data_IF_970223220323
#
_entry.id   IF_970223220323
#
_cell.length_a   1.000
_cell.length_b   1.000
_cell.length_c   1.000
_cell.angle_alpha   90.00
_cell.angle_beta   90.00
_cell.angle_gamma   90.00
#
_symmetry.space_group_name_H-M   'P 1'
#
loop_
_entity.id
_entity.type
_entity.pdbx_description
1 polymer ?
#
# COMPACT_ATOMS: atom_id res chain seq x y z
N UNK A 1 -1.28 0.05 28.29
CA UNK A 1 -0.66 -1.17 28.04
C UNK A 1 -0.51 -1.95 26.90
N UNK A 2 0.70 -2.00 26.41
CA UNK A 2 0.94 -2.43 24.60
C UNK A 2 0.62 -4.06 24.98
N UNK A 3 -0.08 -4.93 23.69
CA UNK A 3 -0.10 -6.13 23.97
C UNK A 3 0.23 -6.89 21.97
N UNK A 4 1.45 -7.48 21.71
CA UNK A 4 1.62 -8.54 20.81
C UNK A 4 0.45 -9.20 20.85
N UNK A 5 -0.13 -8.91 19.31
CA UNK A 5 -1.20 -10.50 18.57
C UNK A 5 -0.43 -11.61 17.49
N UNK A 6 -0.43 -12.65 17.91
CA UNK A 6 -0.93 -13.37 16.53
C UNK A 6 -1.82 -12.99 15.63
N UNK A 7 -2.36 -13.10 14.56
CA UNK A 7 -3.06 -12.83 13.49
C UNK A 7 -4.39 -13.50 14.02
N UNK A 8 -4.31 -14.24 14.70
CA UNK A 8 -5.48 -15.07 15.07
C UNK A 8 -6.33 -14.62 16.47
N UNK A 9 -5.54 -13.74 16.63
CA UNK A 9 -6.14 -13.07 17.85
C UNK A 9 -6.20 -11.80 17.97
N UNK A 10 -5.87 -10.75 16.35
CA UNK A 10 -6.66 -9.67 16.12
C UNK A 10 -8.10 -9.71 15.95
N UNK A 11 -8.77 -8.57 16.38
CA UNK A 11 -10.10 -8.68 16.23
C UNK A 11 -10.11 -7.26 14.90
N UNK A 12 -10.61 -8.23 14.25
CA UNK A 12 -10.56 -7.46 12.65
C UNK A 12 -11.64 -5.82 12.56
N UNK A 13 -12.47 -6.12 13.66
CA UNK A 13 -13.77 -5.22 13.12
C UNK A 13 -13.00 -3.90 14.15
N UNK A 14 -12.69 -3.87 15.35
CA UNK A 14 -11.73 -3.23 16.01
C UNK A 14 -10.20 -2.55 15.31
N UNK A 15 -9.73 -3.29 14.78
CA UNK A 15 -8.48 -3.11 14.00
C UNK A 15 -8.62 -2.06 13.18
N UNK A 16 -9.79 -2.23 11.50
CA UNK A 16 -10.42 -1.60 10.62
C UNK A 16 -10.75 -0.35 10.96
N UNK A 17 -11.80 -0.26 12.17
CA UNK A 17 -12.24 0.78 12.77
C UNK A 17 -10.88 1.72 13.12
N UNK A 18 -9.96 1.22 13.76
CA UNK A 18 -8.92 1.96 14.44
C UNK A 18 -7.67 2.83 12.75
N UNK A 19 -7.80 1.55 12.06
CA UNK A 19 -7.07 2.33 11.04
C UNK A 19 -7.82 3.43 10.06
N UNK A 20 -9.02 3.43 10.11
CA UNK A 20 -10.56 4.21 9.18
C UNK A 20 -10.25 5.21 9.60
N UNK A 21 -10.20 5.54 11.07
CA UNK A 21 -10.46 6.25 12.02
C UNK A 21 -9.33 7.62 12.02
N UNK A 22 -8.13 7.02 11.51
CA UNK A 22 -6.61 7.54 11.65
C UNK A 22 -6.87 8.63 10.98
N UNK A 23 -6.08 10.04 11.30
CA UNK A 23 -6.37 10.96 10.01
C UNK A 23 -5.12 10.67 9.31
N UNK A 24 -4.40 10.07 8.99
CA UNK A 24 -3.06 9.24 7.96
C UNK A 24 -3.66 7.80 7.62
N UNK A 25 -5.09 7.39 7.79
CA UNK A 25 -5.09 5.77 7.37
C UNK A 25 -4.97 5.65 5.87
N UNK A 26 -4.13 4.12 5.80
CA UNK A 26 -3.81 3.72 4.39
C UNK A 26 -4.35 2.49 4.36
N UNK A 27 -5.39 2.53 3.03
CA UNK A 27 -5.46 0.70 2.37
C UNK A 27 -4.34 -0.16 3.24
N UNK A 28 -3.02 -0.14 2.84
CA UNK A 28 -1.76 -0.94 3.41
C UNK A 28 -2.20 -1.41 4.55
N UNK A 29 -2.71 -1.06 5.78
CA UNK A 29 -3.19 -1.42 7.36
C UNK A 29 -4.60 -1.87 6.93
N UNK A 30 -5.65 -1.77 5.77
CA UNK A 30 -6.58 -2.44 6.12
C UNK A 30 -6.29 -3.84 6.10
N UNK A 31 -7.23 -4.72 7.26
CA UNK A 31 -6.71 -6.43 7.24
C UNK A 31 -7.18 -6.83 6.28
N UNK A 32 -8.00 -6.62 5.67
CA UNK A 32 -8.52 -7.17 4.11
C UNK A 32 -6.85 -7.14 3.44
N UNK A 33 -6.76 -5.91 3.47
CA UNK A 33 -5.51 -6.07 2.34
C UNK A 33 -4.05 -6.39 2.49
N UNK A 34 -4.20 -6.39 3.99
CA UNK A 34 -2.96 -6.83 5.24
C UNK A 34 -2.71 -8.59 4.32
N UNK A 35 -4.05 -9.51 4.80
CA UNK A 35 -4.18 -10.50 4.25
C UNK A 35 -4.49 -11.15 3.01
N UNK A 36 -3.87 -10.19 2.09
CA UNK A 36 -3.85 -10.91 0.78
C UNK A 36 -2.22 -10.74 0.55
N UNK A 37 -1.44 -9.39 0.62
CA UNK A 37 -0.13 -9.55 0.16
C UNK A 37 1.04 -9.83 1.45
N UNK A 38 0.08 -9.70 2.45
CA UNK A 38 1.25 -11.16 3.99
C UNK A 38 -0.07 -11.81 4.53
N UNK A 39 -0.36 -12.83 4.52
CA UNK A 39 -0.76 -13.52 5.12
C UNK A 39 -0.15 -14.01 6.07
N UNK A 40 -1.20 -13.68 7.52
CA UNK A 40 -0.81 -14.49 8.90
C UNK A 40 0.26 -13.09 9.41
N UNK A 41 0.24 -12.13 8.98
CA UNK A 41 0.65 -10.69 9.95
C UNK A 41 0.30 -10.60 11.21
N UNK A 42 0.80 -10.31 11.90
CA UNK A 42 1.06 -10.49 13.47
C UNK A 42 0.51 -8.43 13.93
N UNK A 43 0.21 -8.06 15.28
CA UNK A 43 0.25 -6.18 15.48
C UNK A 43 0.54 -6.30 16.94
N UNK A 44 0.88 -5.61 17.28
CA UNK A 44 1.46 -4.48 18.40
C UNK A 44 -0.05 -4.01 18.48
N UNK A 45 -0.66 -3.89 19.62
CA UNK A 45 -2.05 -3.01 20.30
C UNK A 45 -2.27 -2.01 21.13
N UNK A 46 -2.02 -0.98 21.32
CA UNK A 46 -2.17 -0.35 22.46
C UNK A 46 -3.65 0.10 23.11
N UNK A 47 -3.43 -0.72 24.41
CA UNK A 47 -4.78 -0.63 25.24
C UNK A 47 -5.88 -1.58 24.46
N UNK A 48 -7.04 -1.19 24.44
CA UNK A 48 -8.35 -1.27 23.76
C UNK A 48 -8.37 -0.83 22.11
N UNK A 49 -7.02 -1.07 21.53
CA UNK A 49 -7.28 -0.41 19.84
C UNK A 49 -7.32 1.01 20.02
N UNK A 50 -6.60 1.58 20.83
CA UNK A 50 -6.36 3.10 20.48
C UNK A 50 -5.17 3.25 19.95
N UNK A 51 -4.30 2.34 19.52
CA UNK A 51 -3.73 3.09 18.24
C UNK A 51 -3.26 0.83 18.12
N UNK A 52 -2.98 0.78 16.49
CA UNK A 52 -2.46 -0.04 16.44
C UNK A 52 -1.01 -0.01 15.54
N UNK A 53 -0.48 -1.30 14.93
CA UNK A 53 0.30 -1.20 14.51
C UNK A 53 1.00 -2.32 13.72
N UNK A 54 1.31 -2.92 12.20
CA UNK A 54 1.10 -4.12 12.13
C UNK A 54 2.32 -4.75 11.74
N UNK A 55 2.46 -5.86 11.98
CA UNK A 55 4.13 -6.67 11.92
C UNK A 55 3.99 -7.78 10.98
N UNK A 56 4.32 -7.27 9.61
CA UNK A 56 4.38 -8.47 8.65
C UNK A 56 5.23 -9.63 8.88
N UNK A 57 5.25 -10.32 9.85
CA UNK A 57 6.60 -10.54 10.54
C UNK A 57 6.92 -12.33 9.26
N UNK A 58 7.89 -12.34 9.00
CA UNK A 58 8.55 -13.51 8.40
C UNK A 58 9.55 -14.74 9.18
N UNK A 59 9.88 -15.54 9.03
CA UNK A 59 10.82 -16.13 8.96
C UNK A 59 12.25 -16.65 8.67
N UNK A 60 13.27 -16.62 8.84
CA UNK A 60 14.28 -17.18 7.40
C UNK A 60 14.92 -18.16 8.82
N UNK A 61 15.47 -19.11 8.67
CA UNK A 61 16.33 -19.99 9.42
C UNK A 61 15.81 -19.88 10.86
N UNK A 62 14.54 -20.01 11.06
CA UNK A 62 13.61 -19.99 12.33
C UNK A 62 14.32 -18.40 13.31
N UNK A 63 14.80 -17.31 13.13
CA UNK A 63 14.87 -16.27 13.09
C UNK A 63 13.24 -15.18 12.69
N UNK A 64 12.65 -14.92 13.43
CA UNK A 64 11.38 -13.87 13.07
C UNK A 64 12.27 -12.30 12.58
N UNK A 65 11.89 -11.79 11.87
CA UNK A 65 12.23 -10.23 11.17
C UNK A 65 10.91 -9.55 10.33
N UNK A 66 10.58 -8.46 10.63
CA UNK A 66 8.98 -7.94 10.41
C UNK A 66 10.14 -6.94 8.89
N UNK A 67 9.45 -7.08 7.69
CA UNK A 67 9.58 -5.86 6.64
C UNK A 67 8.32 -5.71 5.94
N UNK A 68 8.70 -4.89 4.93
CA UNK A 68 7.58 -3.84 4.18
C UNK A 68 7.13 -5.29 3.01
N UNK A 69 6.10 -5.63 3.20
CA UNK A 69 5.76 -6.33 1.96
C UNK A 69 5.36 -6.06 0.57
N UNK A 70 5.84 -6.67 -0.33
CA UNK A 70 5.07 -6.27 -2.09
C UNK A 70 4.10 -5.83 -1.94
N UNK A 71 3.69 -4.43 -3.15
CA UNK A 71 2.48 -3.50 -3.48
C UNK A 71 2.41 -3.22 -1.94
N UNK A 72 2.55 -3.23 -0.39
CA UNK A 72 2.78 -2.28 0.79
C UNK A 72 3.60 -1.34 0.04
N UNK A 73 3.29 -0.22 0.48
CA UNK A 73 3.60 1.16 0.25
C UNK A 73 4.40 1.89 1.85
N UNK A 74 3.37 1.82 2.54
CA UNK A 74 4.13 2.33 3.80
C UNK A 74 2.99 1.63 4.50
N UNK A 75 3.37 1.47 6.14
CA UNK A 75 2.71 0.76 7.23
C UNK A 75 3.26 2.02 8.30
N UNK A 76 2.79 1.82 9.64
CA UNK A 76 2.91 2.71 10.77
C UNK A 76 2.05 2.48 11.45
N UNK A 77 2.21 3.24 12.68
CA UNK A 77 1.06 3.72 13.49
C UNK A 77 0.27 4.06 13.12
N UNK A 78 -1.53 3.61 13.47
CA UNK A 78 -2.67 4.09 13.24
C UNK A 78 -3.36 4.46 14.67
N UNK A 79 -3.97 5.36 14.86
CA UNK A 79 -4.59 5.76 16.03
C UNK A 79 -5.62 7.10 15.70
N UNK A 80 -6.37 7.24 16.40
CA UNK A 80 -7.75 8.16 16.15
C UNK A 80 -7.33 9.25 16.63
N UNK A 81 -6.54 9.48 17.83
CA UNK A 81 -6.36 10.25 18.29
C UNK A 81 -4.97 10.21 19.54
N UNK A 82 -4.19 11.28 19.67
CA UNK A 82 -2.50 11.37 20.12
C UNK A 82 -1.52 11.04 19.07
N UNK A 83 -0.21 11.57 19.34
CA UNK A 83 0.84 11.24 18.73
C UNK A 83 1.16 10.07 17.93
N UNK A 84 1.39 9.86 16.34
CA UNK A 84 1.42 8.44 15.79
C UNK A 84 2.89 8.20 15.90
N UNK A 85 3.86 9.34 16.05
CA UNK A 85 5.30 8.85 16.28
C UNK A 85 5.50 8.72 17.71
N UNK A 86 5.26 9.02 18.87
CA UNK A 86 5.19 8.73 20.34
C UNK A 86 4.64 7.48 20.46
N UNK A 87 3.35 7.25 19.74
CA UNK A 87 3.21 5.62 19.52
C UNK A 87 4.14 4.58 18.67
N UNK A 88 4.42 5.44 17.80
CA UNK A 88 5.78 4.14 17.10
C UNK A 88 6.58 4.04 17.87
N UNK A 89 7.40 5.01 18.66
CA UNK A 89 8.59 4.86 19.48
C UNK A 89 8.17 3.65 20.09
N UNK A 90 7.20 4.07 20.69
CA UNK A 90 6.77 3.09 22.13
C UNK A 90 6.57 1.30 21.57
N UNK A 91 6.01 1.50 20.45
CA UNK A 91 5.71 -0.16 19.81
C UNK A 91 7.01 -0.22 19.31
N UNK A 92 7.49 -0.02 19.06
CA UNK A 92 9.24 -0.49 18.25
C UNK A 92 9.94 -1.09 20.24
N UNK A 93 9.54 -0.02 21.31
CA UNK A 93 10.52 -0.43 22.22
C UNK A 93 9.60 -1.92 22.98
N UNK A 94 8.45 -1.96 22.77
CA UNK A 94 7.61 -2.96 22.65
C UNK A 94 8.02 -3.89 21.99
N UNK A 95 8.50 -4.42 20.62
CA UNK A 95 8.81 -5.39 20.27
C UNK A 95 9.03 -6.86 20.74
N UNK A 96 8.52 -7.77 20.53
CA UNK A 96 8.71 -9.20 20.88
C UNK A 96 10.30 -9.55 20.95
N UNK A 97 11.22 -9.88 21.94
CA UNK A 97 12.47 -9.98 21.63
C UNK A 97 12.95 -11.53 20.27
N UNK A 98 11.90 -12.00 20.03
CA UNK A 98 12.14 -13.01 19.11
C UNK A 98 12.26 -12.91 17.85
N UNK A 99 11.35 -10.82 17.18
CA UNK A 99 11.92 -10.51 16.38
C UNK A 99 13.40 -10.16 16.48
N UNK A 100 14.08 -10.37 15.63
CA UNK A 100 15.55 -9.83 15.45
C UNK A 100 16.01 -8.00 14.90
N UNK A 101 14.83 -8.29 13.62
CA UNK A 101 15.29 -7.19 12.57
C UNK A 101 13.87 -6.40 12.27
N UNK A 102 14.04 -5.61 11.45
CA UNK A 102 12.71 -4.64 11.26
C UNK A 102 13.34 -4.02 10.19
N UNK A 103 12.50 -3.90 9.02
CA UNK A 103 12.68 -3.11 7.91
C UNK A 103 11.24 -2.52 7.29
N UNK A 104 11.05 -1.46 7.68
CA UNK A 104 9.73 -0.85 7.35
C UNK A 104 9.51 0.21 6.76
N UNK A 105 9.02 0.58 5.77
CA UNK A 105 8.48 2.01 5.38
C UNK A 105 7.31 2.41 6.23
N UNK A 106 7.48 3.06 6.91
CA UNK A 106 6.61 3.77 7.94
C UNK A 106 6.37 5.08 7.03
N UNK A 107 4.79 5.24 7.67
CA UNK A 107 4.02 6.74 7.07
C UNK A 107 4.83 8.14 7.53
N UNK A 108 4.28 8.72 6.59
CA UNK A 108 5.32 10.29 6.69
C UNK A 108 4.41 11.05 7.88
N UNK A 109 3.70 10.50 8.84
CA UNK A 109 3.17 11.14 10.50
C UNK A 109 4.06 10.44 11.18
N UNK A 110 4.81 9.45 11.25
CA UNK A 110 5.79 8.58 12.11
C UNK A 110 7.09 9.45 11.72
N UNK A 111 7.23 10.47 12.32
CA UNK A 111 8.55 11.65 12.05
C UNK A 111 9.26 11.02 13.48
N UNK A 112 8.94 10.43 14.55
CA UNK A 112 10.11 10.19 15.51
C UNK A 112 10.27 8.55 15.84
N UNK A 113 11.24 7.72 15.54
CA UNK A 113 11.64 6.61 16.28
C UNK A 113 12.67 6.89 17.07
N UNK A 114 13.11 8.24 17.62
CA UNK A 114 13.08 7.93 18.60
C UNK A 114 15.23 7.90 18.12
N UNK A 115 15.71 7.42 18.64
CA UNK A 115 17.57 6.94 18.25
C UNK A 115 17.23 5.00 18.09
N UNK A 116 15.85 5.01 17.83
CA UNK A 116 15.89 3.04 17.18
C UNK A 116 16.27 3.06 15.85
N UNK A 117 17.35 2.49 15.81
CA UNK A 117 17.34 2.50 14.69
C UNK A 117 18.14 3.27 13.54
N UNK A 118 17.87 3.03 12.21
CA UNK A 118 18.42 4.15 10.72
C UNK A 118 17.28 4.74 10.08
N UNK A 119 17.12 5.36 10.20
CA UNK A 119 16.02 5.67 9.38
C UNK A 119 16.39 6.66 8.17
N UNK A 120 15.75 6.39 7.16
CA UNK A 120 15.97 6.77 5.74
C UNK A 120 14.64 7.78 4.89
N UNK A 121 14.51 9.17 4.65
CA UNK A 121 13.81 9.85 3.99
C UNK A 121 12.84 9.14 2.86
N UNK A 122 11.71 8.47 2.31
CA UNK A 122 11.44 8.33 0.74
C UNK A 122 10.78 9.01 0.43
N UNK A 123 10.87 9.66 -0.60
CA UNK A 123 9.54 10.72 -1.58
C UNK A 123 8.19 10.05 -1.72
N UNK A 124 7.52 10.45 -1.67
CA UNK A 124 6.17 10.25 -2.34
C UNK A 124 5.35 11.39 -2.94
N UNK A 125 4.58 10.69 -3.93
CA UNK A 125 4.68 11.93 -5.28
C UNK A 125 2.88 12.21 -4.85
N UNK A 126 2.42 13.16 -4.36
CA UNK A 126 0.59 13.15 -3.89
C UNK A 126 0.37 14.36 -4.83
N UNK A 127 -0.74 13.95 -6.08
CA UNK A 127 -1.32 14.77 -6.54
C UNK A 127 -2.65 14.96 -5.95
N UNK A 128 -2.80 16.58 -5.30
CA UNK A 128 -4.30 16.96 -5.05
C UNK A 128 -5.15 17.11 -5.95
N UNK A 129 -6.49 16.42 -6.29
CA UNK A 129 -7.54 16.10 -7.17
C UNK A 129 -8.45 17.20 -6.80
N UNK A 130 -8.81 18.31 -5.88
CA UNK A 130 -9.37 19.03 -5.25
C UNK A 130 -9.66 20.06 -6.15
N UNK A 131 -8.76 20.65 -7.12
CA UNK A 131 -8.87 21.48 -8.07
C UNK A 131 -9.63 21.04 -9.17
N UNK A 132 -10.26 19.98 -9.72
CA UNK A 132 -10.81 19.67 -10.53
C UNK A 132 -9.93 19.46 -12.20
N UNK A 133 -10.75 18.60 -13.25
CA UNK A 133 -9.80 18.02 -14.05
C UNK A 133 -9.19 18.73 -14.72
N UNK A 134 -10.32 19.93 -15.02
CA UNK A 134 -9.80 21.23 -15.93
C UNK A 134 -8.49 21.80 -15.32
N UNK A 135 -8.67 22.36 -13.61
CA UNK A 135 -7.56 23.40 -13.45
C UNK A 135 -6.27 22.20 -13.43
N UNK A 136 -6.26 20.97 -13.09
CA UNK A 136 -5.07 19.60 -12.94
C UNK A 136 -4.41 20.11 -14.43
N UNK A 137 -5.34 19.44 -15.63
CA UNK A 137 -4.97 19.72 -16.99
C UNK A 137 -4.02 20.68 -17.29
N UNK A 138 -4.68 22.51 -16.78
CA UNK A 138 -4.00 23.51 -17.00
C UNK A 138 -2.23 23.42 -16.52
N UNK A 139 -2.57 22.75 -15.52
CA UNK A 139 -1.19 22.79 -14.51
C UNK A 139 0.25 22.00 -15.14
N UNK A 140 -0.18 20.76 -15.90
CA UNK A 140 0.42 20.23 -16.56
C UNK A 140 1.93 20.79 -17.30
N UNK A 141 2.98 19.84 -17.40
CA UNK A 141 4.26 20.56 -17.85
C UNK A 141 3.85 20.21 -19.45
N UNK A 142 4.67 21.34 -20.32
CA UNK A 142 4.29 21.37 -21.90
C UNK A 142 4.74 19.95 -22.27
N UNK A 143 5.77 19.53 -22.04
CA UNK A 143 6.40 18.28 -22.37
C UNK A 143 5.19 17.11 -21.79
N UNK A 144 4.56 17.07 -20.68
CA UNK A 144 3.30 16.69 -21.01
C UNK A 144 1.88 16.53 -21.41
N UNK A 145 1.72 17.77 -22.29
CA UNK A 145 0.49 18.45 -23.07
C UNK A 145 1.00 17.70 -24.44
N UNK A 146 1.98 17.61 -24.66
CA UNK A 146 2.90 17.02 -26.28
C UNK A 146 2.39 15.89 -26.50
N UNK A 147 3.12 15.15 -25.31
CA UNK A 147 2.82 13.54 -25.17
C UNK A 147 1.26 12.94 -25.21
N UNK A 148 0.42 14.16 -24.13
CA UNK A 148 -0.99 13.35 -24.30
C UNK A 148 -1.80 13.54 -25.47
N UNK A 149 -1.29 15.08 -26.62
CA UNK A 149 -1.95 15.05 -27.72
C UNK A 149 -1.01 14.33 -28.94
N UNK A 150 -0.19 13.64 -28.51
CA UNK A 150 0.60 12.79 -29.35
C UNK A 150 -0.10 10.79 -29.49
N UNK A 151 -0.48 11.10 -28.13
CA UNK A 151 -1.40 9.96 -28.06
C UNK A 151 -2.59 9.97 -28.36
N UNK A 152 -3.08 10.80 -28.57
CA UNK A 152 -4.38 10.91 -29.05
C UNK A 152 -4.35 11.24 -30.72
N UNK A 153 -3.63 11.27 -31.21
CA UNK A 153 -3.31 11.52 -32.59
C UNK A 153 -2.75 9.98 -33.29
N UNK A 154 -2.23 9.42 -32.32
CA UNK A 154 -1.72 8.30 -33.07
C UNK A 154 -3.22 7.20 -32.37
N UNK A 155 -4.51 7.43 -31.64
CA UNK A 155 -5.68 6.98 -32.20
C UNK A 155 -5.65 5.92 -30.86
N UNK A 156 -4.69 6.46 -29.45
CA UNK A 156 -5.00 5.57 -27.85
C UNK A 156 -5.60 5.74 -27.45
N UNK A 157 -6.38 4.78 -27.09
CA UNK A 157 -8.11 5.18 -26.38
C UNK A 157 -7.56 4.32 -24.76
N UNK A 158 -7.90 5.43 -23.67
CA UNK A 158 -8.31 4.77 -22.12
C UNK A 158 -9.81 4.71 -22.29
N UNK A 159 -9.37 2.82 -21.27
CA UNK A 159 -10.85 2.76 -20.93
C UNK A 159 -11.01 1.88 -19.80
N UNK A 160 -12.02 2.08 -18.82
CA UNK A 160 -12.43 2.14 -17.63
C UNK A 160 -12.84 0.33 -17.37
N UNK A 161 -12.03 -0.68 -18.30
CA UNK A 161 -12.31 -2.12 -18.19
C UNK A 161 -10.94 -3.17 -18.51
N UNK A 162 -10.60 -3.48 -17.58
CA UNK A 162 -9.30 -4.64 -18.06
C UNK A 162 -9.32 -5.60 -17.22
N UNK A 163 -8.92 -6.85 -17.27
CA UNK A 163 -8.47 -8.03 -16.87
C UNK A 163 -7.60 -7.99 -15.67
N UNK A 164 -7.51 -8.15 -14.62
CA UNK A 164 -6.56 -8.67 -13.85
C UNK A 164 -5.16 -8.79 -14.05
N UNK A 165 -6.00 -10.56 -14.60
CA UNK A 165 -5.09 -11.16 -15.41
C UNK A 165 -4.43 -10.67 -16.19
N UNK A 166 -4.31 -10.22 -17.10
CA UNK A 166 -4.02 -9.65 -18.56
C UNK A 166 -3.01 -8.35 -17.90
N UNK A 167 -3.25 -7.55 -16.99
CA UNK A 167 -2.54 -6.67 -16.47
C UNK A 167 -1.24 -7.18 -15.76
N UNK A 168 -1.05 -7.82 -15.07
CA UNK A 168 -0.50 -8.61 -14.18
C UNK A 168 0.26 -9.42 -15.25
N UNK A 169 -0.07 -9.79 -16.16
CA UNK A 169 1.39 -10.30 -17.42
C UNK A 169 1.47 -9.39 -18.40
N UNK A 170 0.86 -8.47 -18.46
CA UNK A 170 1.53 -7.25 -18.86
C UNK A 170 2.45 -6.59 -18.46
N UNK A 171 2.72 -5.98 -17.06
CA UNK A 171 2.92 -5.94 -16.13
C UNK A 171 4.56 -6.98 -15.84
N UNK A 172 4.63 -8.11 -15.53
CA UNK A 172 5.57 -9.40 -15.29
C UNK A 172 5.97 -9.42 -16.92
N UNK A 173 5.64 -9.39 -17.91
CA UNK A 173 6.26 -9.40 -19.58
C UNK A 173 7.63 -7.96 -19.63
N UNK A 174 6.81 -6.95 -19.20
CA UNK A 174 7.44 -5.32 -19.36
C UNK A 174 8.82 -5.09 -18.37
N UNK A 175 8.37 -4.69 -17.21
CA UNK A 175 8.34 -4.34 -16.13
C UNK A 175 8.88 -5.16 -14.89
N UNK A 176 8.75 -6.69 -14.90
CA UNK A 176 8.38 -7.52 -13.65
C UNK A 176 9.94 -7.57 -13.51
N UNK A 177 10.94 -7.99 -14.59
CA UNK A 177 12.06 -8.42 -14.55
C UNK A 177 13.02 -7.33 -14.20
N UNK A 178 12.66 -6.11 -14.03
CA UNK A 178 13.08 -4.64 -13.58
C UNK A 178 13.50 -5.07 -11.99
N UNK A 179 11.96 -5.35 -11.85
CA UNK A 179 12.26 -6.07 -10.35
C UNK A 179 12.63 -7.32 -9.63
N UNK A 180 13.83 -7.61 -10.06
CA UNK A 180 14.19 -8.66 -9.71
C UNK A 180 14.03 -9.80 -8.31
N UNK A 181 13.35 -9.26 -7.48
CA UNK A 181 13.13 -9.76 -6.32
C UNK A 181 11.56 -10.24 -6.16
N UNK A 182 10.43 -9.67 -7.44
CA UNK A 182 9.33 -10.14 -7.29
C UNK A 182 9.42 -11.92 -7.97
N UNK A 183 8.53 -12.48 -7.00
CA UNK A 183 8.13 -14.00 -7.49
C UNK A 183 7.04 -14.61 -8.02
N UNK A 184 6.63 -15.79 -8.50
CA UNK A 184 5.73 -16.19 -8.28
C UNK A 184 4.28 -16.04 -7.50
N UNK A 185 4.76 -16.28 -5.92
CA UNK A 185 3.82 -16.36 -4.94
C UNK A 185 3.43 -14.70 -4.86
N UNK A 186 4.30 -14.06 -5.13
CA UNK A 186 4.06 -12.04 -5.09
C UNK A 186 2.75 -11.18 -5.97
N UNK A 187 3.12 -11.89 -7.40
CA UNK A 187 1.87 -12.14 -8.66
C UNK A 187 1.08 -13.05 -8.19
N UNK A 188 0.67 -13.53 -7.63
CA UNK A 188 -0.44 -14.49 -7.08
C UNK A 188 -1.19 -13.65 -6.30
N UNK A 189 -0.55 -13.04 -4.87
CA UNK A 189 -1.15 -12.16 -3.79
C UNK A 189 -1.71 -10.63 -5.12
N UNK A 190 -0.90 -10.33 -5.42
CA UNK A 190 -1.24 -9.26 -6.23
C UNK A 190 -2.76 -9.27 -7.11
N UNK A 191 -2.49 -10.46 -7.74
CA UNK A 191 -3.78 -11.14 -8.59
C UNK A 191 -5.09 -10.53 -7.63
N UNK A 192 -4.87 -11.79 -6.40
CA UNK A 192 -5.52 -12.11 -5.39
C UNK A 192 -6.25 -10.20 -5.24
N UNK A 193 -5.50 -9.65 -4.53
CA UNK A 193 -5.33 -8.38 -4.54
C UNK A 193 -6.84 -7.54 -4.95
N UNK A 194 -6.07 -7.28 -6.40
CA UNK A 194 -6.50 -6.76 -7.56
C UNK A 194 -8.44 -7.51 -7.89
N UNK A 195 -8.64 -8.99 -7.60
CA UNK A 195 -9.77 -9.31 -7.72
C UNK A 195 -10.78 -9.30 -6.51
N UNK A 196 -9.89 -9.03 -5.64
CA UNK A 196 -10.67 -8.49 -4.14
C UNK A 196 -11.45 -7.00 -4.22
N UNK A 197 -10.10 -6.20 -4.71
CA UNK A 197 -10.68 -4.85 -4.90
C UNK A 197 -12.11 -4.20 -5.78
N UNK A 198 -11.97 -5.26 -6.89
CA UNK A 198 -12.27 -5.34 -8.12
C UNK A 198 -14.08 -5.66 -7.77
N UNK A 199 -14.25 -7.06 -6.94
CA UNK A 199 -15.70 -7.23 -6.33
C UNK A 199 -16.28 -6.21 -5.06
N UNK A 200 -14.88 -5.78 -4.38
CA UNK A 200 -15.31 -4.67 -3.65
C UNK A 200 -16.04 -3.05 -3.67
N UNK A 201 -15.65 -3.06 -5.17
CA UNK A 201 -15.91 -1.67 -6.00
C UNK A 201 -14.71 -0.81 -5.19
N UNK A 202 -13.86 -0.95 -4.61
CA UNK A 202 -12.59 -0.45 -4.42
C UNK A 202 -11.58 -0.32 -5.59
N UNK A 203 -11.39 -1.35 -6.30
CA UNK A 203 -9.95 -1.13 -7.13
C UNK A 203 -10.85 -0.42 -8.89
N UNK A 204 -9.86 0.00 -9.68
CA UNK A 204 -10.66 0.22 -11.25
C UNK A 204 -9.30 -0.38 -11.89
N UNK A 205 -9.39 -0.69 -12.91
CA UNK A 205 -8.28 -1.00 -13.77
C UNK A 205 -8.78 -0.02 -15.17
N UNK A 206 -7.58 0.49 -15.43
CA UNK A 206 -7.75 1.78 -16.45
C UNK A 206 -6.64 0.68 -17.96
N UNK A 207 -7.54 0.45 -19.14
CA UNK A 207 -6.30 0.09 -19.96
C UNK A 207 -6.05 1.21 -21.31
N UNK A 208 -5.16 1.37 -21.87
CA UNK A 208 -4.58 2.11 -23.34
C UNK A 208 -4.62 0.78 -24.20
N UNK A 209 -5.53 0.92 -25.29
CA UNK A 209 -5.57 0.59 -26.13
C UNK A 209 -5.20 1.19 -27.66
N UNK A 210 -4.70 0.50 -29.07
CA UNK A 210 -4.85 1.11 -29.89
C UNK A 210 -5.20 -0.35 -31.57
N UNK A 211 -5.64 0.61 -32.21
CA UNK A 211 -6.47 -0.51 -33.07
C UNK A 211 -6.36 -2.09 -32.41
N UNK A 212 -7.10 -2.67 -31.34
CA UNK A 212 -7.44 -3.44 -30.75
C UNK A 212 -6.14 -4.22 -30.22
N UNK A 213 -5.11 -3.71 -29.98
CA UNK A 213 -3.96 -4.07 -29.00
C UNK A 213 -3.68 -3.52 -27.84
N UNK A 214 -3.31 -3.64 -26.55
CA UNK A 214 -3.42 -3.23 -25.33
C UNK A 214 -2.00 -3.07 -25.27
N UNK A 215 -1.64 -1.41 -24.89
CA UNK A 215 -0.49 -0.78 -24.95
C UNK A 215 0.04 -1.32 -23.53
N UNK A 216 -0.91 -0.57 -22.47
CA UNK A 216 -0.63 0.15 -21.20
C UNK A 216 -2.05 -0.63 -20.42
N UNK A 217 -1.79 -0.77 -19.22
CA UNK A 217 -2.98 -0.48 -18.06
C UNK A 217 -1.91 0.01 -16.97
N UNK A 218 -3.21 0.23 -15.80
CA UNK A 218 -3.02 0.78 -14.53
C UNK A 218 -3.88 0.18 -13.80
N UNK A 219 -3.97 -0.22 -12.46
CA UNK A 219 -5.02 -0.34 -11.85
C UNK A 219 -4.40 0.00 -10.57
N UNK A 220 -6.07 1.12 -10.08
CA UNK A 220 -6.21 2.29 -8.76
C UNK A 220 -6.63 1.51 -7.62
N UNK A 221 -6.49 1.94 -7.03
CA UNK A 221 -7.19 1.79 -5.50
C UNK A 221 -7.47 2.95 -4.80
N UNK A 222 -9.43 2.85 -4.57
CA UNK A 222 -9.81 3.96 -3.93
C UNK A 222 -9.95 3.86 -2.62
N UNK A 223 -9.38 4.34 -1.56
CA UNK A 223 -9.73 3.95 0.12
C UNK A 223 -9.92 5.25 1.04
N UNK A 224 -10.87 5.74 1.28
CA UNK A 224 -11.29 7.07 1.96
C UNK A 224 -11.22 7.97 0.85
N UNK A 225 -10.49 9.17 0.86
CA UNK A 225 -10.34 10.52 -0.10
C UNK A 225 -8.95 9.88 -0.95
N UNK A 226 -8.35 9.34 -1.03
CA UNK A 226 -7.66 8.74 -1.90
C UNK A 226 -7.72 7.80 -2.75
N UNK A 227 -6.76 7.86 -4.36
CA UNK A 227 -6.94 6.73 -5.30
C UNK A 227 -5.60 6.84 -5.03
N UNK A 228 -5.07 5.36 -5.11
CA UNK A 228 -3.36 4.83 -5.09
C UNK A 228 -3.13 4.39 -6.38
#
# INVERSE_FOLDING_TARGET
MIRYLRNSKIDRSRWDRCVEWSPHARVYAASWYLDRVHPGWEALVLDDYRAVFPLPVSRKYGIAYVHTPFFVQQLGTFCREGDPGTFTAMFLDALPSHIRYVDLCLNHTDRSGGDTGRWHCRMNLVLDLSPGKAALRRSYSENTRRNLSRAEKSGIEVKPFGDAEHLVHLFRKDRGREFGRIRDRHYRALLSLMNDSLRRGTGRIMMAESSGERLAGAFFLEHGHRLY
#
